data_IF_186445321983
#
_entry.id   IF_186445321983
#
_cell.length_a   1.000
_cell.length_b   1.000
_cell.length_c   1.000
_cell.angle_alpha   90.00
_cell.angle_beta   90.00
_cell.angle_gamma   90.00
#
_symmetry.space_group_name_H-M   'P 1'
#
loop_
_entity.id
_entity.type
_entity.pdbx_description
1 polymer ?
#
# COMPACT_ATOMS: atom_id res chain seq x y z
N UNK A 1 30.98 9.71 -18.90
CA UNK A 1 31.08 8.86 -18.03
C UNK A 1 29.66 8.68 -17.14
N UNK A 2 29.40 7.36 -17.02
CA UNK A 2 27.32 7.16 -16.95
C UNK A 2 27.83 7.49 -15.19
N UNK A 3 26.89 8.55 -14.82
CA UNK A 3 27.25 9.08 -13.23
C UNK A 3 25.88 8.04 -12.17
N UNK A 4 25.24 7.12 -12.82
CA UNK A 4 24.44 6.53 -12.01
C UNK A 4 22.97 5.59 -12.95
N UNK A 5 22.57 4.52 -12.49
CA UNK A 5 21.53 3.76 -13.05
C UNK A 5 20.82 3.55 -12.00
N UNK A 6 19.14 4.19 -12.83
CA UNK A 6 17.92 3.69 -11.98
C UNK A 6 17.58 3.12 -12.69
N UNK A 7 16.96 1.97 -11.85
CA UNK A 7 15.83 0.63 -12.49
C UNK A 7 14.98 0.04 -11.79
N UNK A 8 13.79 -0.17 -12.15
CA UNK A 8 12.46 -0.70 -11.80
C UNK A 8 12.30 -2.12 -11.88
N UNK A 9 12.40 -3.52 -11.33
CA UNK A 9 12.67 -4.33 -11.28
C UNK A 9 12.08 -4.94 -9.74
N UNK A 10 11.37 -6.27 -11.30
CA UNK A 10 10.69 -7.64 -10.18
C UNK A 10 11.31 -8.48 -9.15
N UNK A 11 11.70 -8.44 -8.32
CA UNK A 11 12.57 -9.48 -7.13
C UNK A 11 12.44 -11.04 -8.03
N UNK A 12 13.39 -11.53 -9.02
CA UNK A 12 13.50 -12.88 -9.23
C UNK A 12 13.54 -13.74 -8.13
N UNK A 13 13.69 -15.14 -8.55
CA UNK A 13 14.13 -16.46 -7.94
C UNK A 13 15.12 -16.28 -6.62
N UNK A 14 15.07 -16.88 -5.80
CA UNK A 14 15.98 -16.51 -4.35
C UNK A 14 16.16 -14.99 -4.12
N UNK A 15 14.91 -14.27 -4.28
CA UNK A 15 15.27 -12.90 -3.85
C UNK A 15 16.67 -12.01 -4.46
N UNK A 16 16.87 -12.62 -5.60
CA UNK A 16 17.89 -11.72 -6.33
C UNK A 16 17.64 -10.45 -7.39
N UNK A 17 18.41 -9.53 -7.63
CA UNK A 17 18.15 -8.74 -8.62
C UNK A 17 19.41 -8.46 -8.67
N UNK A 18 18.85 -8.49 -10.51
CA UNK A 18 20.50 -8.21 -11.33
C UNK A 18 20.71 -6.96 -12.26
N UNK A 19 21.35 -6.36 -12.11
CA UNK A 19 21.59 -5.21 -12.99
C UNK A 19 22.26 -5.45 -14.36
N UNK A 20 21.45 -5.79 -15.40
CA UNK A 20 21.92 -6.38 -16.73
C UNK A 20 23.83 -5.22 -17.51
N UNK A 21 24.55 -5.88 -17.46
CA UNK A 21 25.65 -5.16 -18.58
C UNK A 21 25.59 -3.22 -17.56
N UNK A 22 25.98 -3.58 -16.74
CA UNK A 22 26.90 -2.16 -16.27
C UNK A 22 28.31 -2.28 -16.46
N UNK A 23 28.34 -0.71 -16.91
CA UNK A 23 29.83 -0.46 -17.69
C UNK A 23 30.52 0.55 -16.76
N UNK A 24 30.43 0.16 -15.58
CA UNK A 24 31.26 0.61 -14.53
C UNK A 24 33.02 -0.50 -14.51
N UNK A 25 33.92 0.53 -14.65
CA UNK A 25 34.70 0.29 -14.21
C UNK A 25 35.17 -0.88 -13.19
N UNK A 26 36.34 -1.40 -13.13
CA UNK A 26 36.74 -2.52 -12.25
C UNK A 26 37.34 -1.48 -11.10
N UNK A 27 37.08 -1.57 -9.55
CA UNK A 27 37.13 -0.69 -9.10
C UNK A 27 36.57 0.93 -8.84
N UNK A 28 35.58 0.92 -8.95
CA UNK A 28 34.41 1.63 -9.07
C UNK A 28 33.50 1.39 -7.76
N UNK A 29 33.61 3.03 -6.83
CA UNK A 29 32.50 2.65 -5.68
C UNK A 29 31.58 2.97 -6.24
N UNK A 30 30.46 2.20 -5.58
CA UNK A 30 29.21 2.31 -5.44
C UNK A 30 28.33 2.05 -4.61
N UNK A 31 27.19 3.08 -4.64
CA UNK A 31 25.79 3.01 -3.33
C UNK A 31 24.87 2.43 -4.09
N UNK A 32 24.53 1.42 -3.67
CA UNK A 32 22.76 0.85 -3.69
C UNK A 32 21.57 1.16 -3.08
N UNK A 33 20.92 1.54 -3.50
CA UNK A 33 19.46 1.92 -2.87
C UNK A 33 18.17 0.83 -3.03
N UNK A 34 17.83 0.32 -2.12
CA UNK A 34 16.92 -0.52 -2.47
C UNK A 34 15.40 0.20 -1.90
N UNK A 35 14.70 0.15 -2.95
CA UNK A 35 13.08 0.48 -2.80
C UNK A 35 12.22 -0.29 -2.61
N UNK A 36 11.14 -1.02 -1.74
CA UNK A 36 10.63 -1.27 -1.86
C UNK A 36 8.85 -0.42 -2.80
N UNK A 37 8.26 -0.98 -3.39
CA UNK A 37 6.74 -0.64 -3.50
C UNK A 37 5.80 -1.02 -2.30
N UNK A 38 5.49 -0.19 -1.80
CA UNK A 38 4.15 -0.99 -1.02
C UNK A 38 3.16 -0.78 -1.60
N UNK A 39 2.70 -2.03 -1.37
CA UNK A 39 1.11 -1.61 -2.20
C UNK A 39 0.62 -0.47 -1.82
N UNK A 40 0.36 0.58 -2.87
CA UNK A 40 -0.84 1.68 -1.90
C UNK A 40 -1.24 1.20 -1.56
N UNK A 41 -1.83 1.96 -0.32
CA UNK A 41 -2.84 1.57 0.85
C UNK A 41 -4.44 1.10 -0.13
N UNK A 42 -4.45 0.07 0.05
CA UNK A 42 -6.20 -0.16 -0.69
C UNK A 42 -7.13 0.92 -0.65
N UNK A 43 -7.34 1.39 -2.05
CA UNK A 43 -8.43 2.29 -2.02
C UNK A 43 -9.30 2.02 -1.21
N UNK A 44 -10.15 2.48 -0.40
CA UNK A 44 -11.33 2.26 0.77
C UNK A 44 -12.36 1.91 -0.34
N UNK A 45 -13.00 2.72 -1.39
CA UNK A 45 -14.18 2.25 -2.26
C UNK A 45 -13.68 1.30 -3.19
N UNK A 46 -12.51 0.84 -3.38
CA UNK A 46 -12.01 -0.62 -3.89
C UNK A 46 -12.38 -1.54 -2.95
N UNK A 47 -11.69 -1.79 -1.49
CA UNK A 47 -11.86 -2.63 -0.52
C UNK A 47 -13.18 -2.31 0.01
N UNK A 48 -14.11 -1.59 0.15
CA UNK A 48 -15.93 -1.88 -0.11
C UNK A 48 -16.29 -2.50 -0.65
N UNK A 49 -15.88 -2.20 -2.15
CA UNK A 49 -16.83 -3.11 -3.39
C UNK A 49 -15.85 -4.21 -3.36
N UNK A 50 -15.07 -4.80 -2.78
CA UNK A 50 -14.28 -6.03 -3.23
C UNK A 50 -15.20 -7.25 -2.81
N UNK A 51 -15.85 -7.67 -2.41
CA UNK A 51 -16.66 -8.21 -2.04
C UNK A 51 -18.38 -8.01 -1.16
N UNK A 52 -19.09 -9.21 -1.54
CA UNK A 52 -20.51 -8.96 -1.81
C UNK A 52 -21.01 -9.20 -0.14
N UNK A 53 -20.20 -9.02 0.41
CA UNK A 53 -20.60 -8.74 2.24
C UNK A 53 -20.43 -7.40 1.96
N UNK A 54 -19.09 -6.65 2.02
CA UNK A 54 -18.55 -5.60 1.88
C UNK A 54 -19.11 -4.40 1.66
N UNK A 55 -20.12 -4.90 -0.17
CA UNK A 55 -20.63 -4.23 -0.70
C UNK A 55 -22.27 -3.93 -0.06
N UNK A 56 -22.77 -5.08 0.62
CA UNK A 56 -24.00 -4.95 1.22
C UNK A 56 -23.72 -4.54 2.42
N UNK A 57 -22.61 -4.20 3.38
CA UNK A 57 -22.76 -3.41 4.54
C UNK A 57 -22.59 -1.87 4.10
N UNK A 58 -21.82 -1.65 3.06
CA UNK A 58 -22.19 -0.17 2.37
C UNK A 58 -23.08 0.28 2.38
N UNK A 59 -24.27 -0.12 1.39
CA UNK A 59 -25.32 0.21 0.94
C UNK A 59 -26.14 0.04 2.33
N UNK A 60 -26.28 -0.83 3.18
CA UNK A 60 -26.88 -0.71 4.28
C UNK A 60 -26.61 0.24 5.34
N UNK A 61 -25.41 0.48 5.23
CA UNK A 61 -24.86 2.24 6.10
C UNK A 61 -25.64 3.29 5.54
N UNK A 62 -25.35 3.37 3.99
CA UNK A 62 -26.20 4.36 3.44
C UNK A 62 -26.87 4.55 3.72
N UNK A 63 -27.94 3.32 4.29
CA UNK A 63 -29.52 3.30 4.12
C UNK A 63 -30.31 3.76 5.45
N UNK A 64 -29.26 3.26 6.09
CA UNK A 64 -28.93 4.28 7.79
C UNK A 64 -28.74 5.37 8.02
N UNK A 65 -28.00 6.35 7.28
CA UNK A 65 -27.60 7.73 7.30
C UNK A 65 -29.45 8.05 6.57
N UNK A 66 -29.69 7.75 5.32
CA UNK A 66 -30.44 8.28 4.80
C UNK A 66 -31.96 8.41 5.92
N UNK A 67 -32.02 7.28 6.80
CA UNK A 67 -33.05 6.85 7.28
C UNK A 67 -33.12 7.75 9.26
N UNK A 68 -32.06 8.25 9.33
CA UNK A 68 -31.70 9.15 10.79
C UNK A 68 -30.75 8.26 11.88
N UNK A 69 -31.00 6.95 10.87
CA UNK A 69 -30.14 6.19 12.15
C UNK A 69 -28.86 5.76 12.23
N UNK A 70 -28.59 7.51 13.21
CA UNK A 70 -27.31 7.36 14.25
C UNK A 70 -26.93 7.12 14.88
N UNK A 71 -25.91 6.59 15.24
CA UNK A 71 -24.96 6.82 16.62
C UNK A 71 -23.92 7.06 17.10
N UNK A 72 -24.00 8.16 17.50
CA UNK A 72 -23.24 9.74 17.73
C UNK A 72 -21.80 8.95 18.64
N UNK A 73 -20.57 8.92 18.63
CA UNK A 73 -19.73 8.10 19.63
C UNK A 73 -18.37 9.29 19.32
N UNK A 74 -18.25 9.77 20.95
CA UNK A 74 -16.99 10.22 20.74
C UNK A 74 -15.57 9.34 21.18
N UNK A 75 -14.75 9.64 19.67
CA UNK A 75 -13.95 8.29 19.37
C UNK A 75 -12.46 8.54 20.79
N UNK A 76 -12.35 9.41 21.25
CA UNK A 76 -11.64 9.39 22.61
C UNK A 76 -12.15 8.77 23.55
N UNK A 77 -13.34 8.45 23.62
CA UNK A 77 -13.93 7.59 25.01
C UNK A 77 -14.51 6.10 24.81
N UNK A 78 -14.06 5.56 23.46
CA UNK A 78 -14.47 4.51 22.74
C UNK A 78 -13.09 3.86 22.65
N UNK A 79 -12.26 4.55 22.14
CA UNK A 79 -10.75 3.80 22.31
C UNK A 79 -9.92 4.09 23.61
N UNK A 80 -10.38 4.66 24.77
CA UNK A 80 -9.75 4.17 26.07
C UNK A 80 -10.48 2.99 26.88
N UNK A 81 -12.25 2.92 26.26
CA UNK A 81 -12.43 1.49 26.66
C UNK A 81 -12.09 0.09 26.28
N UNK A 82 -11.22 0.43 25.08
CA UNK A 82 -10.93 -1.06 24.33
C UNK A 82 -9.40 -1.68 24.28
N UNK A 83 -9.10 -1.27 25.38
CA UNK A 83 -7.71 -1.94 26.12
C UNK A 83 -8.10 -2.74 27.22
#
# INVERSE_FOLDING_TARGET
MLSGIKKKVIVGKDGKIELSTTELAEGTVVEVIVLVEQETEEDETTYLLKSEANKKHLLQALENVNKGNLIYVELDEYEKNSI
#
